data_IF_562946176410
#
_entry.id   IF_562946176410
#
_cell.length_a   1.000
_cell.length_b   1.000
_cell.length_c   1.000
_cell.angle_alpha   90.00
_cell.angle_beta   90.00
_cell.angle_gamma   90.00
#
_symmetry.space_group_name_H-M   'P 1'
#
loop_
_entity.id
_entity.type
_entity.pdbx_description
1 polymer ?
#
# COMPACT_ATOMS: atom_id res chain seq x y z
N UNK A 1 25.12 57.55 -22.45
CA UNK A 1 24.18 57.88 -21.45
C UNK A 1 23.64 56.74 -21.07
N UNK A 2 24.51 55.85 -20.09
CA UNK A 2 23.90 55.29 -19.16
C UNK A 2 23.47 55.59 -17.48
N UNK A 3 22.04 55.96 -17.59
CA UNK A 3 21.82 56.03 -15.95
C UNK A 3 21.58 54.69 -14.99
N UNK A 4 22.55 54.89 -14.26
CA UNK A 4 22.56 53.74 -13.36
C UNK A 4 21.26 53.80 -12.33
N UNK A 5 20.67 53.03 -12.01
CA UNK A 5 19.59 53.28 -10.96
C UNK A 5 20.43 52.38 -10.05
N UNK A 6 20.36 53.56 -9.08
CA UNK A 6 20.43 53.83 -7.69
C UNK A 6 19.46 52.85 -6.92
N UNK A 7 19.34 51.55 -6.13
CA UNK A 7 18.25 50.91 -5.28
C UNK A 7 18.95 51.45 -4.10
N UNK A 8 17.77 51.97 -3.59
CA UNK A 8 18.11 52.31 -1.76
C UNK A 8 18.07 51.36 -0.73
N UNK A 9 19.03 51.58 -0.02
CA UNK A 9 19.55 50.56 0.73
C UNK A 9 18.67 50.71 2.31
N UNK A 10 17.57 49.73 1.99
CA UNK A 10 16.60 49.56 3.48
C UNK A 10 17.37 49.01 4.43
N UNK A 11 17.54 50.26 6.05
CA UNK A 11 18.24 49.66 6.70
C UNK A 11 17.70 48.47 7.79
N UNK A 12 18.17 46.91 7.72
CA UNK A 12 17.48 45.90 8.48
C UNK A 12 18.14 45.97 9.53
N UNK A 13 16.96 46.94 10.54
CA UNK A 13 16.70 46.75 11.90
C UNK A 13 16.34 45.79 12.91
N UNK A 14 17.75 44.83 13.01
CA UNK A 14 17.36 43.86 13.36
C UNK A 14 17.02 44.49 14.92
N UNK A 15 15.79 44.10 15.53
CA UNK A 15 15.78 43.81 17.15
C UNK A 15 16.40 42.26 17.75
N UNK A 16 16.76 42.85 18.42
CA UNK A 16 17.45 41.90 19.36
C UNK A 16 16.51 41.47 20.48
N UNK A 17 15.57 40.16 19.85
CA UNK A 17 14.74 39.88 20.80
C UNK A 17 15.33 38.92 21.71
N UNK A 18 15.81 39.27 23.00
CA UNK A 18 16.52 38.13 24.47
C UNK A 18 15.53 37.19 24.46
N UNK A 19 15.71 36.53 23.56
CA UNK A 19 14.94 34.99 23.95
C UNK A 19 15.90 33.96 25.29
N UNK A 20 15.23 34.77 26.25
CA UNK A 20 15.25 34.52 27.51
C UNK A 20 15.54 32.69 27.44
N UNK A 21 16.14 32.32 27.26
CA UNK A 21 16.46 30.78 27.66
C UNK A 21 16.13 30.19 29.02
N UNK A 22 14.93 30.01 29.94
CA UNK A 22 14.58 29.09 30.49
C UNK A 22 15.70 28.25 30.97
N UNK A 23 15.99 28.11 32.44
CA UNK A 23 16.90 27.58 32.80
C UNK A 23 16.44 25.81 32.36
N UNK A 24 17.42 25.15 32.08
CA UNK A 24 16.86 23.41 31.64
C UNK A 24 17.31 23.08 32.98
N UNK A 25 15.78 22.87 34.02
CA UNK A 25 15.68 22.44 35.41
C UNK A 25 16.58 21.51 35.15
N UNK A 26 17.71 20.33 35.89
CA UNK A 26 18.68 19.30 36.04
C UNK A 26 17.38 18.71 36.52
N UNK A 27 16.35 17.85 35.68
CA UNK A 27 15.89 16.40 36.20
C UNK A 27 16.34 15.32 36.48
N UNK A 28 17.07 15.33 37.95
CA UNK A 28 17.44 13.91 38.64
C UNK A 28 16.81 13.38 38.38
N UNK A 29 17.07 12.40 37.23
CA UNK A 29 16.50 10.98 36.99
C UNK A 29 17.62 9.98 37.76
N UNK A 30 16.66 9.81 39.22
CA UNK A 30 17.44 8.59 39.96
C UNK A 30 16.83 7.54 39.16
N UNK A 31 18.29 7.47 38.55
CA UNK A 31 18.50 5.77 37.72
C UNK A 31 18.60 4.79 38.55
N UNK A 32 17.90 3.92 39.08
CA UNK A 32 18.02 2.56 39.24
C UNK A 32 18.81 2.17 38.48
N UNK A 33 20.16 1.98 39.13
CA UNK A 33 21.56 0.83 38.50
C UNK A 33 21.35 -0.47 38.77
N UNK A 34 20.51 -0.56 37.67
CA UNK A 34 20.52 -2.46 37.25
C UNK A 34 21.90 -2.38 36.63
N UNK A 35 22.97 -3.03 37.35
CA UNK A 35 24.25 -3.42 36.92
C UNK A 35 23.70 -4.83 36.29
N UNK A 36 23.29 -4.42 35.03
CA UNK A 36 23.78 -5.92 34.13
C UNK A 36 24.88 -5.64 33.86
N UNK A 37 25.31 -7.01 34.00
CA UNK A 37 26.22 -7.89 34.16
C UNK A 37 26.68 -7.51 32.77
N UNK A 38 27.58 -6.89 32.04
CA UNK A 38 28.18 -6.65 30.41
C UNK A 38 29.07 -8.02 30.77
N UNK A 39 28.08 -8.89 29.92
CA UNK A 39 29.05 -10.06 28.74
C UNK A 39 30.17 -9.53 28.13
N UNK A 40 32.10 -9.23 28.38
CA UNK A 40 32.36 -8.77 27.33
C UNK A 40 32.38 -9.72 26.24
N UNK A 41 31.86 -8.68 25.44
CA UNK A 41 31.63 -9.62 24.25
C UNK A 41 32.93 -9.51 23.48
N UNK A 42 34.00 -10.59 22.55
CA UNK A 42 35.33 -11.07 22.59
C UNK A 42 35.38 -9.74 21.37
N UNK A 43 36.21 -8.80 20.65
CA UNK A 43 36.78 -7.99 19.59
C UNK A 43 37.13 -8.82 18.84
N UNK A 44 36.24 -9.81 18.46
CA UNK A 44 37.01 -10.85 17.13
C UNK A 44 37.23 -9.74 15.90
N UNK A 45 38.21 -9.71 15.59
CA UNK A 45 39.54 -8.78 14.99
C UNK A 45 38.59 -9.41 13.82
N UNK A 46 38.41 -8.39 12.09
CA UNK A 46 37.95 -8.93 11.08
C UNK A 46 39.37 -9.60 10.37
N UNK A 47 39.54 -10.84 10.08
CA UNK A 47 40.41 -11.37 9.34
C UNK A 47 40.47 -10.66 7.66
N UNK A 48 41.28 -9.89 7.49
CA UNK A 48 41.75 -9.54 5.91
C UNK A 48 40.55 -10.26 5.06
N UNK A 49 39.94 -9.11 4.44
CA UNK A 49 39.10 -9.54 3.02
C UNK A 49 40.34 -9.35 2.10
N UNK A 50 40.41 -11.00 1.15
CA UNK A 50 41.17 -10.53 0.04
C UNK A 50 40.69 -9.54 -1.00
N UNK A 51 41.14 -8.86 -1.62
CA UNK A 51 41.15 -7.70 -2.37
C UNK A 51 41.45 -9.01 -3.83
N UNK A 52 40.10 -9.83 -4.35
CA UNK A 52 40.34 -10.16 -5.78
C UNK A 52 39.11 -10.14 -5.92
N UNK A 53 38.53 -8.95 -6.73
CA UNK A 53 37.99 -8.77 -7.68
C UNK A 53 37.46 -10.13 -8.77
N UNK A 54 36.86 -10.69 -9.19
CA UNK A 54 36.35 -11.33 -10.01
C UNK A 54 36.35 -10.84 -11.50
N UNK A 55 37.88 -10.66 -12.38
CA UNK A 55 37.70 -10.04 -13.63
C UNK A 55 36.01 -11.14 -14.25
N UNK A 56 34.77 -9.72 -14.48
CA UNK A 56 33.78 -10.60 -14.87
C UNK A 56 34.21 -10.71 -16.76
N UNK A 57 34.88 -11.99 -17.24
CA UNK A 57 34.74 -12.51 -18.74
C UNK A 57 33.26 -11.58 -19.13
N UNK A 58 33.44 -10.84 -20.03
CA UNK A 58 32.51 -10.08 -21.52
C UNK A 58 31.70 -11.66 -21.56
N UNK A 59 30.27 -11.51 -21.71
CA UNK A 59 29.67 -12.51 -22.53
C UNK A 59 30.00 -12.57 -23.75
N UNK A 60 30.83 -13.59 -24.35
CA UNK A 60 30.26 -13.82 -25.51
C UNK A 60 28.98 -14.17 -26.17
N UNK A 61 29.02 -13.44 -27.39
CA UNK A 61 27.86 -12.83 -27.95
C UNK A 61 27.36 -14.23 -28.55
N UNK A 62 26.45 -14.79 -27.88
CA UNK A 62 25.62 -16.42 -28.46
C UNK A 62 24.52 -15.63 -29.47
N UNK A 63 25.39 -16.00 -30.65
CA UNK A 63 24.36 -15.59 -32.25
C UNK A 63 22.83 -16.93 -31.52
N UNK A 64 21.44 -16.36 -31.73
CA UNK A 64 20.65 -17.67 -31.71
C UNK A 64 20.51 -17.87 -33.22
N UNK A 65 21.08 -19.27 -33.13
CA UNK A 65 20.84 -20.04 -34.41
C UNK A 65 19.68 -20.50 -33.75
N UNK A 66 18.51 -20.31 -34.63
CA UNK A 66 17.34 -20.55 -34.74
C UNK A 66 17.48 -22.23 -35.17
N UNK A 67 16.67 -22.91 -34.40
CA UNK A 67 16.55 -24.57 -35.18
C UNK A 67 15.30 -24.59 -35.63
N UNK A 68 15.22 -24.33 -37.34
CA UNK A 68 14.84 -25.16 -37.89
C UNK A 68 14.39 -26.58 -37.79
N UNK A 69 13.55 -26.97 -36.84
CA UNK A 69 13.04 -28.26 -36.98
C UNK A 69 11.88 -28.14 -35.98
N UNK A 70 10.90 -28.64 -36.82
CA UNK A 70 9.04 -29.54 -36.53
C UNK A 70 9.34 -30.28 -36.25
N UNK A 71 8.98 -30.89 -34.84
CA UNK A 71 9.24 -32.66 -35.28
C UNK A 71 8.07 -33.10 -36.17
N UNK A 72 8.33 -33.74 -37.08
CA UNK A 72 6.51 -34.18 -37.43
C UNK A 72 6.13 -35.41 -36.38
N UNK A 73 4.94 -35.00 -36.41
CA UNK A 73 3.78 -35.79 -35.27
C UNK A 73 4.02 -37.36 -35.60
N UNK A 74 4.22 -37.96 -34.29
CA UNK A 74 4.44 -39.45 -35.03
C UNK A 74 3.06 -40.12 -34.91
N UNK A 75 2.21 -40.78 -36.48
CA UNK A 75 0.73 -41.15 -36.86
C UNK A 75 0.98 -42.25 -35.31
N UNK A 76 0.10 -42.81 -34.72
CA UNK A 76 -0.18 -43.18 -33.90
C UNK A 76 -0.20 -44.66 -34.64
N UNK A 77 -0.09 -45.43 -34.46
CA UNK A 77 0.17 -47.21 -34.70
C UNK A 77 -0.62 -47.68 -33.86
N UNK A 78 -1.78 -48.26 -34.82
CA UNK A 78 -2.34 -49.53 -34.50
C UNK A 78 -2.87 -49.37 -33.16
N UNK A 79 -4.29 -48.58 -33.33
CA UNK A 79 -5.26 -49.42 -31.93
C UNK A 79 -6.33 -50.22 -32.96
N UNK A 80 -6.71 -51.32 -32.72
CA UNK A 80 -7.29 -52.51 -33.50
C UNK A 80 -8.70 -52.14 -33.85
N UNK A 81 -9.54 -51.88 -34.59
CA UNK A 81 -10.74 -51.20 -34.74
C UNK A 81 -11.44 -52.92 -34.28
N UNK A 82 -11.60 -52.87 -33.68
CA UNK A 82 -13.27 -53.99 -32.88
C UNK A 82 -14.00 -53.69 -33.88
N UNK A 83 -14.29 -54.31 -34.93
CA UNK A 83 -15.17 -54.81 -35.94
C UNK A 83 -16.48 -55.22 -34.79
N UNK A 84 -17.87 -53.88 -34.77
CA UNK A 84 -18.63 -54.29 -34.26
C UNK A 84 -19.55 -55.85 -34.73
N UNK A 85 -19.52 -56.65 -33.85
CA UNK A 85 -20.15 -58.45 -34.23
C UNK A 85 -21.79 -57.50 -34.44
N UNK A 86 -22.11 -58.00 -35.05
CA UNK A 86 -23.24 -57.19 -36.25
C UNK A 86 -24.55 -57.91 -35.10
N UNK A 87 -25.13 -57.33 -34.54
CA UNK A 87 -25.98 -58.10 -33.55
C UNK A 87 -27.25 -58.41 -34.13
N UNK A 88 -27.94 -59.52 -34.34
CA UNK A 88 -29.36 -60.11 -34.85
C UNK A 88 -30.14 -58.71 -34.81
N UNK A 89 -31.23 -58.67 -35.83
CA UNK A 89 -32.45 -57.71 -36.04
C UNK A 89 -33.20 -57.99 -34.89
N UNK A 90 -33.30 -57.35 -34.04
CA UNK A 90 -34.05 -57.50 -32.61
C UNK A 90 -35.26 -57.72 -33.15
N UNK A 91 -36.30 -58.69 -33.05
CA UNK A 91 -37.87 -58.54 -33.12
C UNK A 91 -38.82 -57.68 -32.90
N UNK A 92 -39.01 -56.89 -33.98
CA UNK A 92 -39.93 -55.86 -33.68
C UNK A 92 -41.41 -56.27 -32.61
N UNK A 93 -41.34 -56.40 -31.13
CA UNK A 93 -42.50 -56.41 -30.88
C UNK A 93 -43.36 -55.31 -31.43
N UNK A 94 -44.48 -55.43 -31.82
CA UNK A 94 -45.43 -55.12 -32.20
C UNK A 94 -46.02 -54.44 -30.88
N UNK A 95 -45.69 -53.20 -30.69
CA UNK A 95 -45.77 -52.35 -29.23
C UNK A 95 -47.68 -51.71 -29.60
N UNK A 96 -48.52 -52.32 -29.00
CA UNK A 96 -49.23 -51.81 -28.81
C UNK A 96 -50.05 -50.46 -28.54
N UNK A 97 -50.53 -49.20 -29.33
CA UNK A 97 -50.94 -48.14 -29.61
C UNK A 97 -50.87 -47.50 -28.32
N UNK A 98 -50.07 -46.82 -27.62
CA UNK A 98 -50.04 -46.37 -26.06
C UNK A 98 -51.09 -45.16 -26.38
N UNK A 99 -52.33 -45.12 -25.81
CA UNK A 99 -53.58 -44.72 -25.58
C UNK A 99 -52.98 -42.74 -25.03
N UNK A 100 -52.71 -42.29 -26.12
CA UNK A 100 -51.93 -40.87 -25.81
C UNK A 100 -53.23 -39.94 -25.08
N UNK A 101 -52.11 -39.22 -24.13
CA UNK A 101 -52.99 -39.08 -22.63
C UNK A 101 -53.51 -37.64 -23.45
N UNK A 102 -54.73 -37.42 -22.16
CA UNK A 102 -55.14 -36.42 -22.62
C UNK A 102 -54.15 -35.22 -23.11
N UNK A 103 -54.70 -34.49 -23.95
CA UNK A 103 -53.80 -32.68 -24.15
C UNK A 103 -54.31 -31.82 -23.06
N UNK A 104 -53.25 -31.82 -22.15
CA UNK A 104 -53.71 -30.77 -20.90
C UNK A 104 -53.65 -28.95 -22.37
N UNK A 105 -54.46 -28.03 -21.66
CA UNK A 105 -54.15 -26.45 -22.42
C UNK A 105 -52.66 -26.94 -21.32
N UNK A 106 -51.64 -25.85 -21.99
CA UNK A 106 -50.77 -24.77 -21.68
C UNK A 106 -50.81 -24.49 -20.43
N UNK A 107 -50.76 -25.39 -18.96
CA UNK A 107 -50.71 -23.96 -17.58
C UNK A 107 -49.92 -22.81 -17.94
N UNK A 108 -50.31 -21.86 -17.98
CA UNK A 108 -49.89 -19.96 -18.12
C UNK A 108 -48.42 -20.29 -17.10
N UNK A 109 -47.45 -20.85 -17.08
CA UNK A 109 -46.44 -20.44 -16.17
C UNK A 109 -46.17 -19.09 -15.78
N UNK A 110 -46.50 -18.66 -14.41
CA UNK A 110 -46.21 -17.66 -14.06
C UNK A 110 -44.57 -17.01 -14.21
N UNK A 111 -44.29 -15.99 -14.77
CA UNK A 111 -42.97 -15.63 -15.42
C UNK A 111 -42.86 -15.54 -13.85
N UNK A 112 -41.96 -16.52 -13.22
CA UNK A 112 -41.50 -16.00 -12.25
C UNK A 112 -40.12 -14.99 -12.73
N UNK A 113 -40.55 -13.92 -12.32
CA UNK A 113 -39.52 -12.33 -12.07
C UNK A 113 -38.38 -12.81 -11.76
N UNK A 114 -37.39 -13.13 -12.61
CA UNK A 114 -36.03 -13.04 -11.86
C UNK A 114 -35.40 -12.19 -11.71
N UNK A 115 -35.37 -11.85 -10.02
CA UNK A 115 -35.49 -11.10 -9.29
C UNK A 115 -33.87 -11.29 -9.52
N UNK A 116 -33.02 -10.29 -9.82
CA UNK A 116 -31.28 -10.23 -10.15
C UNK A 116 -31.10 -10.52 -9.23
N UNK A 117 -30.53 -11.92 -8.68
CA UNK A 117 -29.45 -11.74 -7.95
C UNK A 117 -28.09 -10.78 -7.83
N UNK A 118 -28.27 -10.19 -6.77
CA UNK A 118 -26.94 -8.86 -6.65
C UNK A 118 -26.07 -9.80 -6.87
N UNK A 119 -25.20 -9.38 -7.64
CA UNK A 119 -23.81 -10.26 -8.42
C UNK A 119 -23.21 -9.84 -6.84
N UNK A 120 -22.63 -10.77 -6.02
CA UNK A 120 -21.73 -10.61 -4.96
C UNK A 120 -20.47 -10.94 -5.21
N UNK A 121 -19.90 -9.46 -5.53
CA UNK A 121 -18.45 -9.33 -5.91
C UNK A 121 -17.18 -9.34 -4.74
N UNK A 122 -16.10 -9.77 -5.23
CA UNK A 122 -15.16 -10.08 -4.13
C UNK A 122 -14.46 -8.53 -3.46
N UNK A 123 -14.49 -7.87 -2.39
CA UNK A 123 -14.14 -7.19 -1.92
C UNK A 123 -12.79 -7.21 -1.84
N UNK A 124 -11.89 -6.02 -1.78
CA UNK A 124 -10.32 -5.51 -1.34
C UNK A 124 -10.18 -4.40 -0.89
N UNK A 125 -9.00 -5.16 0.39
CA UNK A 125 -8.70 -3.87 1.27
C UNK A 125 -7.24 -3.63 0.35
N UNK A 126 -7.16 -2.22 0.39
CA UNK A 126 -5.73 -1.62 0.15
C UNK A 126 -4.80 -0.93 1.46
N UNK A 127 -3.64 -1.84 1.37
CA UNK A 127 -2.79 -1.81 2.58
C UNK A 127 -1.46 -0.82 1.78
N UNK A 128 -1.18 0.16 2.66
CA UNK A 128 0.35 0.87 2.28
C UNK A 128 1.28 0.67 3.60
N UNK A 129 2.39 0.62 3.05
CA UNK A 129 3.70 0.28 4.10
C UNK A 129 4.13 1.25 4.50
N UNK A 130 3.88 2.19 5.68
CA UNK A 130 4.52 3.57 5.94
C UNK A 130 5.07 2.75 7.73
N UNK A 131 6.49 3.02 7.78
CA UNK A 131 7.37 2.88 9.22
C UNK A 131 7.42 1.70 9.58
N UNK A 132 7.25 0.48 8.72
CA UNK A 132 7.19 -0.69 8.74
C UNK A 132 6.27 -1.16 9.06
N UNK A 133 5.05 -0.80 8.85
CA UNK A 133 3.39 -0.95 9.47
C UNK A 133 2.82 -1.24 7.99
N UNK A 134 1.76 -1.74 7.72
CA UNK A 134 0.67 -1.77 6.92
C UNK A 134 -0.63 -0.62 7.34
N UNK A 135 -0.93 0.29 7.08
CA UNK A 135 -2.07 1.01 7.13
C UNK A 135 -3.06 0.53 5.75
N UNK A 136 -4.24 0.97 6.41
CA UNK A 136 -5.12 0.75 5.54
C UNK A 136 -5.65 2.61 4.66
N UNK A 137 -5.60 1.95 3.12
CA UNK A 137 -6.35 3.10 2.29
C UNK A 137 -7.38 3.35 1.55
N UNK A 138 -8.68 2.60 2.40
CA UNK A 138 -9.73 2.83 2.00
C UNK A 138 -10.73 2.41 2.96
N UNK A 139 -12.14 3.25 3.57
CA UNK A 139 -13.26 3.05 4.20
C UNK A 139 -14.02 1.71 3.72
N UNK A 140 -14.15 1.74 2.59
CA UNK A 140 -15.30 0.30 1.91
C UNK A 140 -14.44 -0.19 1.22
N UNK A 141 -14.45 -1.51 0.84
CA UNK A 141 -13.99 -2.58 0.46
C UNK A 141 -14.32 -2.49 -1.55
N UNK A 142 -12.99 -2.47 -2.08
CA UNK A 142 -13.04 -2.27 -2.86
C UNK A 142 -12.81 -3.34 -4.31
N UNK A 143 -12.97 -3.77 -5.67
CA UNK A 143 -12.76 -4.10 -6.89
C UNK A 143 -11.05 -4.39 -6.92
N UNK A 144 -10.62 -5.52 -6.95
CA UNK A 144 -9.75 -6.14 -7.22
C UNK A 144 -8.76 -5.04 -8.13
N UNK A 145 -9.63 -4.49 -9.74
CA UNK A 145 -9.25 -3.32 -9.91
C UNK A 145 -8.88 -1.77 -9.71
N UNK A 146 -9.79 -1.77 -8.93
CA UNK A 146 -9.97 -0.43 -8.11
C UNK A 146 -8.68 -0.33 -6.87
N UNK A 147 -8.06 -1.38 -6.26
CA UNK A 147 -7.85 -1.75 -5.42
C UNK A 147 -6.48 -1.33 -5.69
N UNK A 148 -6.11 -2.33 -6.89
CA UNK A 148 -4.79 -1.81 -7.57
C UNK A 148 -4.37 0.04 -8.02
N UNK A 149 -5.36 0.24 -8.10
CA UNK A 149 -5.69 1.70 -9.17
C UNK A 149 -5.03 2.69 -7.97
N UNK A 150 -6.26 2.09 -6.45
CA UNK A 150 -5.70 3.32 -5.09
C UNK A 150 -4.22 3.38 -4.88
N UNK A 151 -4.32 1.99 -4.84
CA UNK A 151 -2.50 1.04 -4.00
C UNK A 151 -1.67 2.13 -4.91
N UNK A 152 -1.41 2.48 -6.17
CA UNK A 152 -0.72 2.72 -7.19
C UNK A 152 -0.40 4.62 -7.14
N UNK A 153 -1.64 4.87 -7.05
CA UNK A 153 -1.77 6.42 -6.79
C UNK A 153 -1.05 7.13 -5.25
N UNK A 154 -1.84 6.09 -3.99
CA UNK A 154 -1.11 6.54 -2.93
C UNK A 154 0.53 6.12 -3.12
N UNK A 155 0.49 5.51 -3.68
CA UNK A 155 2.65 5.30 -3.54
C UNK A 155 3.13 6.23 -4.18
N UNK A 156 2.12 6.71 -5.34
CA UNK A 156 3.44 7.65 -6.43
C UNK A 156 2.93 9.06 -5.51
N UNK A 157 2.04 9.26 -4.92
CA UNK A 157 1.85 10.37 -3.93
C UNK A 157 2.02 10.78 -3.49
N UNK A 158 3.02 9.66 -2.37
CA UNK A 158 3.90 9.69 -1.06
C UNK A 158 5.14 8.87 -1.05
N UNK A 159 5.75 9.25 0.11
CA UNK A 159 7.18 8.39 0.76
C UNK A 159 7.39 7.00 0.68
N UNK A 160 6.25 6.02 1.06
CA UNK A 160 5.64 5.01 0.84
C UNK A 160 6.63 4.33 -0.52
N UNK A 161 6.61 3.05 -0.54
CA UNK A 161 7.01 2.31 -1.65
C UNK A 161 6.73 1.08 -1.81
N UNK A 162 5.80 0.63 -1.32
CA UNK A 162 5.03 -0.84 -1.10
C UNK A 162 3.63 -0.55 -0.62
N UNK A 163 2.73 -1.83 -1.49
CA UNK A 163 1.35 -1.68 -0.78
C UNK A 163 1.08 -3.09 -1.21
N UNK A 164 -0.07 -3.48 -0.23
CA UNK A 164 -0.92 -4.98 -0.82
C UNK A 164 -2.24 -4.69 -0.80
N UNK A 165 -2.57 -5.67 -1.56
CA UNK A 165 -4.44 -5.66 -1.71
C UNK A 165 -4.67 -7.06 -0.94
N UNK A 166 -5.73 -6.69 0.01
CA UNK A 166 -6.10 -7.98 1.17
C UNK A 166 -7.48 -8.03 1.05
N UNK A 167 -7.77 -9.58 0.37
CA UNK A 167 -9.46 -9.91 0.17
C UNK A 167 -10.23 -9.97 1.35
N UNK A 168 -11.29 -9.48 1.39
CA UNK A 168 -12.29 -9.36 2.37
C UNK A 168 -13.35 -10.38 2.41
N UNK A 169 -13.79 -11.00 0.92
CA UNK A 169 -14.46 -12.06 1.05
C UNK A 169 -15.89 -11.56 -0.01
N UNK A 170 -16.87 -11.34 0.29
CA UNK A 170 -18.05 -11.39 -0.74
C UNK A 170 -18.73 -10.11 -0.07
N UNK A 171 -18.66 -9.54 -0.77
CA UNK A 171 -19.54 -7.78 -0.54
C UNK A 171 -20.66 -7.32 -0.96
N UNK A 172 -21.64 -6.42 -0.80
CA UNK A 172 -22.79 -6.22 -0.94
C UNK A 172 -22.51 -4.55 -1.86
N UNK A 173 -21.60 -3.79 -1.35
CA UNK A 173 -21.61 -2.62 -1.54
C UNK A 173 -19.91 -2.72 -2.07
N UNK A 174 -19.84 -2.14 -3.48
CA UNK A 174 -17.81 -1.81 -3.34
C UNK A 174 -17.70 -0.23 -3.36
N UNK A 175 -16.96 0.79 -2.69
CA UNK A 175 -16.70 1.31 -2.58
C UNK A 175 -15.86 2.16 -4.35
N UNK A 176 -15.97 3.34 -4.12
CA UNK A 176 -15.57 4.06 -5.53
C UNK A 176 -14.19 4.90 -6.09
N UNK A 177 -13.53 4.64 -6.87
CA UNK A 177 -12.15 5.76 -7.01
C UNK A 177 -12.53 6.90 -7.61
N UNK A 178 -11.75 8.03 -7.23
CA UNK A 178 -12.07 9.28 -7.60
C UNK A 178 -11.62 9.02 -9.02
N UNK A 179 -11.65 10.52 -9.75
CA UNK A 179 -11.22 10.42 -11.32
C UNK A 179 -10.16 10.61 -11.63
N UNK A 180 -8.97 11.19 -10.84
CA UNK A 180 -7.49 10.85 -10.45
C UNK A 180 -6.72 9.68 -10.55
N UNK A 181 -7.49 8.94 -9.62
CA UNK A 181 -7.23 7.42 -9.46
C UNK A 181 -7.50 6.41 -10.23
N UNK A 182 -8.52 6.34 -11.15
CA UNK A 182 -8.68 5.63 -12.42
C UNK A 182 -7.63 5.40 -13.02
N UNK A 183 -7.60 4.26 -13.59
CA UNK A 183 -6.50 3.83 -14.55
C UNK A 183 -4.98 3.98 -14.09
N UNK A 184 -4.78 4.59 -13.23
CA UNK A 184 -3.20 5.08 -12.51
C UNK A 184 -2.47 3.73 -12.47
N UNK A 185 -3.26 2.84 -11.53
CA UNK A 185 -2.33 1.85 -11.55
C UNK A 185 -1.49 0.94 -13.26
N UNK A 186 -2.58 0.89 -14.64
CA UNK A 186 -2.14 0.71 -15.79
C UNK A 186 -1.09 1.87 -16.14
N UNK A 187 -1.35 2.72 -16.02
CA UNK A 187 -0.14 4.05 -16.74
C UNK A 187 1.24 3.82 -16.37
N UNK A 188 1.22 3.49 -14.65
CA UNK A 188 2.03 3.39 -14.16
C UNK A 188 2.82 1.47 -13.26
N UNK A 189 2.05 1.29 -14.20
CA UNK A 189 2.69 -0.71 -14.33
C UNK A 189 4.16 -1.02 -14.18
N UNK A 190 4.69 -0.33 -15.45
CA UNK A 190 6.24 -0.37 -15.26
C UNK A 190 6.89 0.04 -13.94
N UNK A 191 6.47 1.31 -12.90
CA UNK A 191 6.84 0.97 -11.62
C UNK A 191 7.01 0.05 -11.18
N UNK A 192 6.49 -0.66 -11.17
CA UNK A 192 6.08 -1.68 -9.82
C UNK A 192 6.67 -3.39 -10.40
N UNK A 193 6.98 -3.47 -9.45
CA UNK A 193 7.22 -5.36 -9.35
C UNK A 193 6.66 -6.46 -8.47
N UNK A 194 6.13 -7.33 -8.61
CA UNK A 194 5.38 -8.26 -7.84
C UNK A 194 5.96 -9.34 -7.53
N UNK A 195 7.74 -9.11 -7.24
CA UNK A 195 8.40 -9.98 -6.37
C UNK A 195 9.47 -9.06 -5.58
N UNK A 196 9.80 -9.97 -4.62
CA UNK A 196 11.36 -9.19 -4.00
C UNK A 196 12.38 -9.92 -4.36
N UNK A 197 13.59 -9.57 -4.61
CA UNK A 197 14.76 -9.63 -4.47
C UNK A 197 15.52 -10.40 -3.05
N UNK A 198 15.92 -12.02 -2.92
CA UNK A 198 16.15 -12.39 -1.92
C UNK A 198 18.03 -12.92 -2.22
N UNK A 199 18.93 -12.85 -1.80
CA UNK A 199 19.85 -13.16 -2.36
C UNK A 199 20.36 -13.55 -3.76
N UNK A 200 20.11 -12.29 -4.58
CA UNK A 200 20.05 -12.30 -5.68
C UNK A 200 18.65 -13.11 -6.63
N UNK A 201 18.19 -14.21 -6.16
CA UNK A 201 16.89 -14.65 -6.71
C UNK A 201 15.58 -13.73 -6.79
N UNK A 202 14.55 -14.01 -7.33
CA UNK A 202 13.15 -13.18 -7.55
C UNK A 202 12.48 -14.13 -6.80
N UNK A 203 11.78 -13.79 -5.57
CA UNK A 203 10.54 -14.35 -5.28
C UNK A 203 9.25 -13.51 -5.31
N UNK A 204 8.69 -14.20 -5.79
CA UNK A 204 6.68 -13.74 -6.01
C UNK A 204 6.40 -13.17 -4.86
N UNK A 205 5.62 -12.76 -4.90
CA UNK A 205 4.52 -11.90 -4.16
C UNK A 205 3.40 -12.05 -4.41
N UNK A 206 2.11 -13.04 -3.79
CA UNK A 206 0.62 -12.93 -4.26
C UNK A 206 0.61 -11.45 -3.89
N UNK A 207 -0.34 -10.69 -4.23
CA UNK A 207 -1.25 -9.48 -4.31
C UNK A 207 -0.27 -8.06 -3.18
N UNK A 208 1.35 -8.13 -3.58
CA UNK A 208 2.03 -7.20 -2.76
C UNK A 208 2.77 -6.93 -4.27
N UNK A 209 3.05 -5.35 -4.06
CA UNK A 209 3.77 -4.66 -4.63
C UNK A 209 4.52 -3.45 -4.04
N UNK A 210 6.11 -3.73 -4.58
CA UNK A 210 6.68 -3.00 -4.33
C UNK A 210 7.10 -1.64 -5.41
N UNK A 211 7.39 -0.83 -5.12
CA UNK A 211 8.21 0.12 -6.36
C UNK A 211 9.37 -0.24 -6.74
N UNK A 212 9.88 -0.20 -8.19
CA UNK A 212 11.19 -0.54 -8.39
C UNK A 212 12.31 0.38 -7.84
N UNK A 213 13.58 -0.50 -7.60
CA UNK A 213 14.75 0.70 -6.99
C UNK A 213 14.92 1.73 -8.43
N UNK A 214 15.33 3.01 -8.55
CA UNK A 214 15.73 3.78 -9.63
C UNK A 214 16.13 5.00 -9.62
N UNK A 215 16.50 5.65 -10.66
CA UNK A 215 16.44 6.92 -10.14
C UNK A 215 15.81 7.96 -11.53
N UNK A 216 14.86 9.33 -10.93
CA UNK A 216 14.98 9.32 -9.49
C UNK A 216 13.56 8.52 -9.01
N UNK A 217 13.51 8.36 -7.73
CA UNK A 217 12.25 7.67 -7.09
C UNK A 217 11.59 8.77 -6.36
N UNK A 218 11.84 10.21 -6.44
CA UNK A 218 11.22 11.35 -5.69
C UNK A 218 10.55 11.81 -6.80
N UNK A 219 9.76 11.45 -7.63
CA UNK A 219 9.56 12.37 -8.95
C UNK A 219 8.47 13.91 -9.17
N UNK A 220 7.41 12.93 -8.01
CA UNK A 220 6.50 14.24 -7.94
C UNK A 220 6.40 15.15 -6.77
N UNK A 221 5.72 16.08 -6.64
CA UNK A 221 5.65 17.67 -5.70
C UNK A 221 5.16 16.83 -4.66
N UNK A 222 4.40 16.19 -4.04
CA UNK A 222 3.96 15.19 -3.03
C UNK A 222 5.42 14.63 -2.37
N UNK A 223 6.27 13.64 -3.02
CA UNK A 223 7.09 13.22 -2.54
C UNK A 223 8.33 14.06 -2.45
N UNK A 224 8.28 14.97 -2.98
CA UNK A 224 9.56 16.39 -2.89
C UNK A 224 9.07 17.09 -1.89
N UNK A 225 7.42 17.07 -0.94
CA UNK A 225 7.24 17.82 0.18
C UNK A 225 7.47 16.90 1.15
N UNK A 226 7.74 15.79 0.89
CA UNK A 226 8.05 14.56 2.34
C UNK A 226 6.71 14.00 2.78
N UNK A 227 5.69 14.63 2.11
CA UNK A 227 4.64 13.84 2.38
C UNK A 227 4.29 12.35 2.79
N UNK A 228 4.16 11.92 3.95
CA UNK A 228 3.78 10.99 4.36
C UNK A 228 2.50 10.05 3.92
N UNK A 229 2.79 8.78 3.79
CA UNK A 229 1.61 7.60 3.29
C UNK A 229 0.29 7.88 4.43
N UNK A 230 0.50 8.47 5.70
CA UNK A 230 -0.38 8.39 6.53
C UNK A 230 -0.71 9.78 6.56
N UNK A 231 0.13 10.74 5.82
CA UNK A 231 -0.60 11.93 6.12
C UNK A 231 -1.37 12.70 4.36
N UNK A 232 -1.26 11.69 3.62
CA UNK A 232 -1.75 11.42 2.49
C UNK A 232 -3.33 10.84 2.59
N UNK A 233 -3.31 9.42 3.67
CA UNK A 233 -4.50 9.07 3.61
C UNK A 233 -5.68 10.07 4.57
N UNK A 234 -4.39 10.39 5.44
CA UNK A 234 -5.82 11.56 6.13
C UNK A 234 -6.37 12.56 5.42
N UNK A 235 -5.45 13.31 4.50
CA UNK A 235 -5.58 14.23 3.62
C UNK A 235 -7.14 13.72 2.81
N UNK A 236 -7.01 12.48 2.19
CA UNK A 236 -7.83 11.99 1.43
C UNK A 236 -9.21 11.31 2.29
N UNK A 237 -8.96 11.76 2.69
CA UNK A 237 -10.17 10.83 4.22
C UNK A 237 -10.09 9.19 3.72
N UNK A 238 -9.39 8.53 3.48
CA UNK A 238 -9.22 7.00 3.30
C UNK A 238 -9.10 6.23 4.28
N UNK A 239 -8.45 7.15 5.67
CA UNK A 239 -9.00 6.43 7.31
C UNK A 239 -10.01 7.14 7.95
N UNK A 240 -10.84 6.39 7.94
CA UNK A 240 -12.71 6.18 8.48
C UNK A 240 -12.58 6.73 10.19
N UNK A 241 -11.10 6.79 10.65
CA UNK A 241 -11.21 7.30 12.17
C UNK A 241 -11.42 8.82 11.98
N UNK A 242 -12.26 10.15 12.36
CA UNK A 242 -11.08 11.11 13.38
C UNK A 242 -10.19 10.14 13.73
N UNK A 243 -9.00 11.24 13.86
CA UNK A 243 -7.86 10.57 15.10
C UNK A 243 -8.66 11.42 15.75
N UNK A 244 -9.19 10.91 16.57
CA UNK A 244 -10.07 11.39 17.93
C UNK A 244 -8.38 12.11 18.46
N UNK A 245 -8.50 13.83 18.20
CA UNK A 245 -7.77 14.33 19.39
C UNK A 245 -8.26 13.41 20.92
N UNK A 246 -7.83 12.84 21.18
CA UNK A 246 -7.93 12.44 22.54
C UNK A 246 -7.75 13.97 23.12
N UNK A 247 -8.96 14.55 23.55
CA UNK A 247 -8.80 16.16 24.10
C UNK A 247 -7.09 15.62 24.70
N UNK A 248 -6.29 16.62 24.54
CA UNK A 248 -5.22 16.73 25.38
C UNK A 248 -5.72 17.94 26.22
N UNK A 249 -6.60 17.24 27.17
CA UNK A 249 -6.59 18.03 28.55
C UNK A 249 -5.40 17.74 29.30
N UNK A 250 -4.25 18.25 28.86
CA UNK A 250 -2.82 18.33 29.20
C UNK A 250 -4.10 19.65 30.35
N UNK A 251 -4.63 18.87 31.35
CA UNK A 251 -4.85 20.31 32.82
C UNK A 251 -3.32 20.41 32.84
N UNK A 252 -2.83 21.67 32.12
CA UNK A 252 -2.16 22.75 32.59
C UNK A 252 -2.69 22.80 34.12
N UNK A 253 -2.58 22.45 35.05
CA UNK A 253 -2.59 22.74 35.97
C UNK A 253 -1.37 23.67 36.21
N UNK A 254 -1.56 24.90 36.42
CA UNK A 254 -0.15 25.73 36.32
C UNK A 254 0.25 25.03 37.96
N UNK A 255 1.63 25.16 38.00
CA UNK A 255 2.79 24.39 39.06
C UNK A 255 2.35 25.52 40.67
N UNK A 256 2.66 25.01 41.06
CA UNK A 256 2.16 25.99 42.79
C UNK A 256 3.39 26.76 42.70
N UNK A 257 4.19 26.82 41.88
CA UNK A 257 5.32 27.95 41.53
C UNK A 257 4.47 28.95 40.68
N UNK A 258 3.63 28.30 39.49
CA UNK A 258 3.52 29.31 38.82
C UNK A 258 2.06 30.21 39.75
N UNK A 259 1.85 29.58 40.17
CA UNK A 259 0.22 30.51 40.99
C UNK A 259 0.74 31.09 42.16
N UNK A 260 1.78 30.89 42.84
CA UNK A 260 2.67 31.67 43.53
C UNK A 260 3.13 32.76 42.77
N UNK A 261 3.97 32.78 42.01
CA UNK A 261 4.33 33.98 41.24
C UNK A 261 3.24 35.24 40.45
N UNK A 262 2.20 34.20 39.98
CA UNK A 262 1.08 35.11 39.53
C UNK A 262 0.28 36.15 40.81
N UNK A 263 0.20 35.05 41.86
CA UNK A 263 -0.45 35.90 42.77
C UNK A 263 0.50 36.61 43.26
N UNK A 264 1.92 36.93 43.49
CA UNK A 264 2.85 38.02 43.62
C UNK A 264 3.05 39.27 42.73
N UNK A 265 2.36 38.56 41.63
CA UNK A 265 2.55 39.77 40.31
C UNK A 265 0.96 40.49 40.81
N UNK A 266 0.17 39.89 41.13
CA UNK A 266 -1.13 40.40 41.12
C UNK A 266 -1.17 41.53 43.07
N UNK A 267 -0.06 41.34 43.46
CA UNK A 267 0.02 42.29 45.08
C UNK A 267 0.90 43.26 44.70
N UNK A 268 1.83 43.00 43.89
CA UNK A 268 2.59 44.30 43.69
C UNK A 268 1.58 45.24 42.56
N UNK A 269 0.98 44.93 41.38
CA UNK A 269 0.01 45.75 40.66
C UNK A 269 -0.77 46.40 41.81
N UNK A 270 -1.41 45.69 42.74
CA UNK A 270 -2.27 46.67 43.33
C UNK A 270 -1.72 47.65 44.68
N UNK A 271 -0.21 47.33 44.76
CA UNK A 271 0.66 48.41 45.48
C UNK A 271 0.84 49.61 44.29
N UNK A 272 0.86 49.13 43.40
CA UNK A 272 1.39 50.47 42.23
C UNK A 272 -0.13 51.02 42.12
N UNK A 273 -1.35 50.34 42.38
CA UNK A 273 -2.47 51.50 41.87
C UNK A 273 -3.00 52.26 42.98
N UNK A 274 -2.13 52.17 44.17
CA UNK A 274 -2.67 52.88 45.61
C UNK A 274 -1.79 54.34 45.33
N UNK A 275 -0.46 53.88 44.53
CA UNK A 275 0.36 55.54 44.66
C UNK A 275 -0.40 55.60 43.49
#
# INVERSE_FOLDING_TARGET
SRRGIIRPRVPLGRKAVSIALKPRSRRAVKRKVVRRARKRIPRRVPKRIPKRVPRRKAPRRVTKRIPKRVPSRPTRRGVPIKIPRRRPPARRLVRKPIARPPIRPPSKKKKRTLEKRKKVTRGYNVLGKHKGKFIRLNKKPLSKKDALHRGAYAIDKSTANTFKIKGVGRVKKLGRLTKGEKGHFSRTRKKYRSFKIQKGRRVGLRNKFIEKRGKPRIDTRGEKSGLTLARLAKQKGFISGRISKKPTTIKRTATPQQLKNLANGRKKLARMRKK
#
